data_IF_605768814916
#
_entry.id   IF_605768814916
#
_cell.length_a   1.000
_cell.length_b   1.000
_cell.length_c   1.000
_cell.angle_alpha   90.00
_cell.angle_beta   90.00
_cell.angle_gamma   90.00
#
_symmetry.space_group_name_H-M   'P 1'
#
loop_
_entity.id
_entity.type
_entity.pdbx_description
1 polymer ?
#
# COMPACT_ATOMS: atom_id res chain seq x y z
N UNK A 1 9.05 3.77 -18.51
CA UNK A 1 7.67 4.11 -17.41
C UNK A 1 7.42 2.21 -17.61
N UNK A 2 7.69 1.47 -16.05
CA UNK A 2 7.21 -0.03 -16.70
C UNK A 2 5.93 0.10 -15.37
N UNK A 3 4.81 -0.52 -15.35
CA UNK A 3 3.67 -0.77 -14.71
C UNK A 3 3.85 -2.16 -14.13
N UNK A 4 4.07 -2.21 -12.70
CA UNK A 4 4.14 -3.65 -11.86
C UNK A 4 3.00 -3.91 -11.27
N UNK A 5 2.07 -5.04 -10.88
CA UNK A 5 1.13 -5.38 -9.67
C UNK A 5 1.13 -4.72 -8.69
N UNK A 6 2.16 -4.35 -8.57
CA UNK A 6 2.44 -3.89 -6.69
C UNK A 6 2.93 -2.75 -6.59
N UNK A 7 3.92 -1.89 -7.67
CA UNK A 7 4.24 -0.66 -7.93
C UNK A 7 4.42 -0.06 -9.46
N UNK A 8 4.37 1.20 -9.21
CA UNK A 8 4.81 2.28 -10.45
C UNK A 8 6.31 2.43 -10.22
N UNK A 9 6.83 2.12 -11.43
CA UNK A 9 8.56 2.44 -11.82
C UNK A 9 8.77 3.59 -12.49
N UNK A 10 9.01 4.47 -12.36
CA UNK A 10 9.45 6.10 -12.78
C UNK A 10 11.30 6.12 -12.29
N UNK A 11 12.11 5.20 -13.19
CA UNK A 11 13.49 5.17 -13.17
C UNK A 11 13.89 4.21 -12.22
N UNK A 12 14.80 4.89 -11.05
CA UNK A 12 14.89 4.39 -9.98
C UNK A 12 13.89 4.40 -8.67
N UNK A 13 12.87 5.46 -9.11
CA UNK A 13 12.10 5.29 -7.86
C UNK A 13 10.67 4.82 -7.97
N UNK A 14 10.59 3.54 -7.48
CA UNK A 14 9.49 2.66 -6.88
C UNK A 14 8.26 3.21 -6.21
N UNK A 15 7.33 3.75 -6.43
CA UNK A 15 5.87 4.08 -5.85
C UNK A 15 4.97 2.71 -5.72
N UNK A 16 4.93 2.20 -4.37
CA UNK A 16 3.52 1.41 -4.60
C UNK A 16 2.17 2.09 -4.41
N UNK A 17 1.77 1.21 -5.17
CA UNK A 17 0.14 1.08 -5.50
C UNK A 17 -0.66 1.83 -3.90
N UNK A 18 -0.51 1.16 -3.24
CA UNK A 18 -1.50 2.28 -1.89
C UNK A 18 -0.75 3.16 -1.20
N UNK A 19 0.02 3.78 -1.67
CA UNK A 19 0.79 5.26 -1.86
C UNK A 19 -0.06 6.01 -2.47
N UNK A 20 0.03 5.80 -3.77
CA UNK A 20 -0.70 6.47 -4.73
C UNK A 20 -2.05 6.87 -4.66
N UNK A 21 -2.53 5.54 -4.31
CA UNK A 21 -4.08 5.76 -4.02
C UNK A 21 -4.10 6.40 -3.23
N UNK A 22 -3.63 6.34 -1.91
CA UNK A 22 -4.02 7.13 -0.05
C UNK A 22 -3.51 8.69 -0.76
N UNK A 23 -2.52 9.24 -1.36
CA UNK A 23 -1.95 10.71 -1.71
C UNK A 23 -3.29 11.08 -2.75
N UNK A 24 -3.26 10.60 -3.72
CA UNK A 24 -4.39 10.85 -4.55
C UNK A 24 -5.94 11.26 -3.27
N UNK A 25 -6.20 10.78 -2.86
CA UNK A 25 -7.54 10.49 -1.64
C UNK A 25 -7.15 11.80 -0.83
N UNK A 26 -6.15 12.00 -0.27
CA UNK A 26 -5.63 13.22 0.57
C UNK A 26 -5.71 14.67 -0.27
N UNK A 27 -5.72 14.29 -1.48
CA UNK A 27 -5.50 15.82 -2.98
C UNK A 27 -6.74 15.66 -2.96
N UNK A 28 -7.77 14.67 -3.43
CA UNK A 28 -9.09 14.74 -3.78
C UNK A 28 -9.88 15.36 -2.34
N UNK A 29 -9.99 14.94 -1.08
CA UNK A 29 -10.17 15.18 -0.03
C UNK A 29 -10.19 16.87 -0.33
N UNK A 30 -8.82 17.13 -0.24
CA UNK A 30 -8.51 18.72 0.39
C UNK A 30 -9.13 19.85 -0.75
N UNK A 31 -9.34 18.79 -2.54
CA UNK A 31 -10.15 19.53 -3.45
C UNK A 31 -11.54 19.90 -2.82
N UNK A 32 -12.41 18.89 -2.29
CA UNK A 32 -13.34 18.99 -1.77
C UNK A 32 -13.62 19.91 -0.39
N UNK A 33 -12.92 20.24 0.56
CA UNK A 33 -12.74 21.08 1.45
C UNK A 33 -12.51 22.39 1.03
N UNK A 34 -11.95 22.23 -0.08
CA UNK A 34 -11.52 23.73 -0.65
C UNK A 34 -13.35 24.43 -1.62
N UNK A 35 -13.49 23.47 -2.05
CA UNK A 35 -15.40 23.55 -2.88
C UNK A 35 -15.99 23.68 -1.77
N UNK A 36 -16.09 22.98 -0.26
CA UNK A 36 -16.92 23.41 0.37
C UNK A 36 -16.58 25.05 0.94
N UNK A 37 -15.53 25.12 1.48
CA UNK A 37 -15.26 26.23 1.93
C UNK A 37 -15.42 27.57 0.58
N UNK A 38 -15.58 27.52 -0.39
CA UNK A 38 -15.93 28.58 -1.55
C UNK A 38 -17.00 28.46 -1.31
N UNK A 39 -18.33 27.26 -0.97
CA UNK A 39 -19.49 27.22 -1.01
C UNK A 39 -20.32 27.70 -0.09
N UNK A 40 -19.78 27.46 1.09
CA UNK A 40 -20.39 27.96 2.67
C UNK A 40 -19.25 29.18 3.04
N UNK A 41 -18.97 30.42 2.20
CA UNK A 41 -18.22 31.13 2.24
C UNK A 41 -17.15 31.00 3.58
N UNK A 42 -16.35 30.01 3.97
CA UNK A 42 -15.31 29.79 5.09
C UNK A 42 -14.27 30.74 4.70
N UNK A 43 -13.92 31.37 6.49
CA UNK A 43 -13.11 32.16 6.39
C UNK A 43 -11.57 31.43 5.88
N UNK A 44 -10.31 32.23 5.09
CA UNK A 44 -9.03 31.43 4.94
C UNK A 44 -8.31 31.07 5.88
N UNK A 45 -8.71 31.03 7.36
CA UNK A 45 -8.33 30.41 8.64
C UNK A 45 -8.74 29.07 8.63
N UNK A 46 -10.36 29.16 9.01
CA UNK A 46 -10.94 27.31 8.90
C UNK A 46 -10.79 26.58 7.69
N UNK A 47 -10.66 27.63 6.42
CA UNK A 47 -10.20 26.42 5.73
C UNK A 47 -8.17 25.90 6.14
N UNK A 48 -7.63 26.42 6.17
CA UNK A 48 -6.34 26.29 6.57
C UNK A 48 -6.02 25.23 8.00
N UNK A 49 -6.69 25.44 9.09
CA UNK A 49 -7.25 24.39 9.85
C UNK A 49 -7.88 23.57 9.62
N UNK A 50 -8.63 22.96 8.72
CA UNK A 50 -9.21 22.08 7.95
C UNK A 50 -8.15 21.00 7.62
N UNK A 51 -7.52 21.57 6.34
CA UNK A 51 -6.38 21.22 5.94
C UNK A 51 -5.27 20.71 6.54
N UNK A 52 -4.87 21.33 7.54
CA UNK A 52 -3.59 21.10 8.40
C UNK A 52 -4.07 19.58 9.36
N UNK A 53 -5.36 19.82 9.84
CA UNK A 53 -6.08 18.54 10.24
C UNK A 53 -5.85 17.76 9.53
N UNK A 54 -6.14 17.75 8.08
CA UNK A 54 -6.36 16.84 6.82
C UNK A 54 -4.59 15.86 7.14
N UNK A 55 -3.63 16.86 6.90
CA UNK A 55 -2.25 16.47 7.17
C UNK A 55 -1.55 15.98 8.04
N UNK A 56 -2.38 16.32 9.05
CA UNK A 56 -2.02 15.78 10.33
C UNK A 56 -2.57 14.31 10.59
N UNK A 57 -3.83 14.13 10.42
CA UNK A 57 -4.52 13.14 10.10
C UNK A 57 -3.88 12.08 9.60
N UNK A 58 -2.69 12.39 8.13
CA UNK A 58 -2.52 11.41 7.59
C UNK A 58 -1.02 11.04 7.88
N UNK A 59 -0.62 11.95 8.98
CA UNK A 59 0.83 11.60 9.51
C UNK A 59 0.79 10.67 10.84
N UNK A 60 -0.31 10.51 11.33
CA UNK A 60 -1.65 9.82 12.63
C UNK A 60 -1.59 8.33 12.17
N UNK A 61 -2.30 8.84 10.58
CA UNK A 61 -2.42 7.53 10.68
C UNK A 61 -1.31 6.27 10.04
N UNK A 62 -0.33 6.88 9.40
CA UNK A 62 1.07 6.33 9.22
C UNK A 62 1.45 5.81 10.26
N UNK A 63 1.39 6.76 10.77
CA UNK A 63 2.69 6.25 12.22
C UNK A 63 1.36 5.15 13.28
N UNK A 64 0.10 4.93 12.77
CA UNK A 64 -0.82 4.40 13.27
C UNK A 64 -0.85 2.46 12.83
N UNK A 65 -0.47 3.17 11.42
CA UNK A 65 -0.45 1.86 10.26
C UNK A 65 0.91 0.77 10.78
N UNK A 66 1.76 1.69 11.40
CA UNK A 66 3.32 0.85 11.30
C UNK A 66 2.60 0.72 12.91
N UNK A 67 2.17 1.19 13.73
CA UNK A 67 1.45 0.39 14.98
C UNK A 67 0.93 -1.07 15.24
N UNK A 68 -0.39 -0.74 14.17
CA UNK A 68 -1.03 -1.71 14.14
C UNK A 68 -0.22 -2.78 13.48
N UNK A 69 0.65 -2.82 12.59
CA UNK A 69 1.24 -3.60 11.87
C UNK A 69 2.23 -4.57 12.76
N UNK A 70 3.02 -3.67 13.59
CA UNK A 70 4.02 -4.34 14.70
C UNK A 70 3.24 -4.69 15.97
N UNK A 71 2.08 -4.49 16.17
CA UNK A 71 1.34 -5.32 16.99
C UNK A 71 0.87 -6.73 16.91
N UNK A 72 0.63 -6.40 15.71
CA UNK A 72 -0.08 -7.98 14.81
C UNK A 72 0.73 -8.92 14.79
N UNK A 73 2.23 -8.40 14.94
CA UNK A 73 3.55 -9.44 13.84
C UNK A 73 4.60 -9.42 15.86
N UNK A 74 3.58 -8.79 16.68
CA UNK A 74 4.85 -8.43 17.99
C UNK A 74 5.75 -9.68 18.17
N UNK A 75 5.78 -10.74 17.94
CA UNK A 75 6.44 -11.63 17.52
C UNK A 75 8.10 -11.64 17.34
N UNK A 76 7.97 -11.53 16.10
CA UNK A 76 9.17 -10.72 15.20
C UNK A 76 10.05 -9.82 15.68
N UNK A 77 9.02 -9.02 16.59
CA UNK A 77 9.55 -7.83 16.89
C UNK A 77 10.45 -7.80 18.31
N UNK A 78 9.88 -8.30 18.76
CA UNK A 78 10.83 -8.97 20.55
C UNK A 78 11.99 -9.55 20.25
N UNK A 79 11.91 -10.12 18.73
CA UNK A 79 13.53 -10.43 18.39
C UNK A 79 14.76 -9.60 18.15
N UNK A 80 14.11 -8.54 17.45
CA UNK A 80 15.03 -7.37 16.76
C UNK A 80 14.01 -5.97 16.97
N UNK A 81 14.09 -5.31 18.33
CA UNK A 81 13.21 -4.44 18.47
C UNK A 81 13.83 -2.89 17.46
N UNK A 82 15.10 -3.10 16.76
CA UNK A 82 15.68 -2.40 16.31
C UNK A 82 14.82 -1.75 14.71
N UNK A 83 14.40 -2.90 14.73
CA UNK A 83 13.19 -2.99 12.97
C UNK A 83 12.09 -2.32 12.76
N UNK A 84 11.87 -2.23 13.96
CA UNK A 84 10.49 -1.05 14.62
C UNK A 84 10.50 0.24 13.44
N UNK A 85 11.49 0.92 14.19
CA UNK A 85 12.17 2.08 12.84
C UNK A 85 12.36 1.87 11.46
N UNK A 86 12.77 0.38 11.35
CA UNK A 86 12.73 0.23 9.78
C UNK A 86 11.68 0.27 8.70
N UNK A 87 11.12 1.67 8.35
CA UNK A 87 10.15 2.18 7.81
C UNK A 87 10.11 1.17 6.10
N UNK A 88 11.25 1.21 5.63
CA UNK A 88 11.89 0.63 4.30
C UNK A 88 10.41 -0.69 3.93
N UNK A 89 10.65 -2.06 5.16
CA UNK A 89 9.90 -3.02 5.25
C UNK A 89 8.69 -3.12 5.32
N UNK A 90 8.12 -2.38 4.48
CA UNK A 90 6.79 -2.71 3.90
C UNK A 90 5.67 -2.81 4.93
N UNK A 91 6.18 -2.56 6.16
CA UNK A 91 4.62 -3.05 7.24
C UNK A 91 3.76 -2.29 7.73
N UNK A 92 2.82 -2.07 7.19
CA UNK A 92 2.18 -0.61 7.63
C UNK A 92 0.65 -1.75 7.33
N UNK A 93 -0.01 -1.61 8.63
CA UNK A 93 -1.51 -2.15 7.95
C UNK A 93 -2.34 -0.99 7.25
N UNK A 94 -2.62 -1.16 6.07
CA UNK A 94 -3.69 0.11 5.61
C UNK A 94 -4.72 0.45 6.70
N UNK A 95 -5.62 -0.74 7.02
CA UNK A 95 -6.81 -0.27 7.81
C UNK A 95 -6.88 0.45 9.15
N UNK A 96 -5.16 -0.12 9.67
CA UNK A 96 -5.10 0.30 10.76
C UNK A 96 -4.72 1.82 10.82
N UNK A 97 -4.31 2.38 10.13
CA UNK A 97 -4.00 3.60 9.71
C UNK A 97 -5.27 4.44 9.39
N UNK A 98 -5.74 3.92 8.28
CA UNK A 98 -7.33 4.87 7.87
C UNK A 98 -7.93 4.79 9.04
N UNK A 99 -8.40 4.06 10.06
CA UNK A 99 -9.01 3.89 11.13
C UNK A 99 -8.44 5.07 12.18
N UNK A 100 -7.44 4.90 12.57
CA UNK A 100 -6.83 5.61 13.43
C UNK A 100 -6.29 7.36 12.70
N UNK A 101 -6.08 7.46 11.74
CA UNK A 101 -6.33 8.76 11.14
C UNK A 101 -7.53 9.44 10.62
N UNK A 102 -8.71 8.68 10.44
CA UNK A 102 -10.16 9.01 10.74
C UNK A 102 -10.55 9.90 12.12
N UNK A 103 -10.17 8.79 13.15
CA UNK A 103 -10.46 9.09 14.30
C UNK A 103 -9.86 10.34 14.78
N UNK A 104 -8.53 10.46 14.50
CA UNK A 104 -7.92 11.74 14.61
C UNK A 104 -8.93 13.07 14.06
N UNK A 105 -9.22 13.02 12.33
CA UNK A 105 -9.80 14.18 11.60
C UNK A 105 -11.13 13.98 12.44
N UNK A 106 -11.93 13.41 12.69
CA UNK A 106 -13.18 13.81 13.35
C UNK A 106 -13.54 13.99 14.85
N UNK A 107 -12.23 13.48 15.90
CA UNK A 107 -12.47 14.09 16.95
C UNK A 107 -11.43 15.52 17.46
N UNK A 108 -10.55 15.75 16.56
CA UNK A 108 -9.54 17.37 16.49
C UNK A 108 -10.57 18.08 15.51
N UNK A 109 -11.16 18.13 14.09
CA UNK A 109 -12.03 19.28 13.63
C UNK A 109 -13.31 19.31 14.26
N UNK A 110 -13.57 20.46 15.13
CA UNK A 110 -14.56 20.39 15.68
C UNK A 110 -15.17 21.72 14.91
N UNK A 111 -14.64 22.10 13.77
CA UNK A 111 -15.34 23.27 13.22
C UNK A 111 -16.13 22.79 12.22
N UNK A 112 -15.87 21.43 11.38
CA UNK A 112 -16.78 20.61 10.81
C UNK A 112 -17.69 20.08 11.10
N UNK A 113 -19.03 20.19 10.22
CA UNK A 113 -20.38 19.53 11.24
C UNK A 113 -19.97 17.95 11.17
N UNK A 114 -20.82 17.48 11.93
CA UNK A 114 -20.51 16.06 11.54
C UNK A 114 -21.06 15.17 10.37
N UNK A 115 -22.01 15.41 10.12
CA UNK A 115 -22.49 15.47 9.03
C UNK A 115 -21.72 15.52 7.50
N UNK A 116 -20.91 16.57 7.95
CA UNK A 116 -19.59 17.17 6.12
C UNK A 116 -18.51 15.27 6.95
N UNK A 117 -18.09 15.61 7.74
CA UNK A 117 -16.81 14.55 8.16
C UNK A 117 -17.41 13.36 7.81
N UNK A 118 -18.47 12.78 8.18
CA UNK A 118 -18.54 11.79 7.80
C UNK A 118 -19.03 11.60 6.20
N UNK A 119 -19.49 12.65 5.19
CA UNK A 119 -19.54 12.51 3.80
C UNK A 119 -17.95 12.15 3.67
N UNK A 120 -16.97 12.88 3.91
CA UNK A 120 -15.58 13.07 3.48
C UNK A 120 -14.96 11.53 4.15
N UNK A 121 -15.46 10.78 5.15
CA UNK A 121 -15.12 9.61 5.05
C UNK A 121 -15.38 8.74 4.31
N UNK A 122 -16.58 8.68 4.50
CA UNK A 122 -17.59 7.77 3.33
C UNK A 122 -16.71 7.92 1.89
N UNK A 123 -16.77 9.36 1.49
CA UNK A 123 -15.62 9.29 -0.40
C UNK A 123 -14.41 8.92 0.07
N UNK A 124 -13.42 9.16 0.88
CA UNK A 124 -12.32 8.68 1.21
C UNK A 124 -12.33 6.98 1.37
N UNK A 125 -13.44 6.48 2.12
CA UNK A 125 -13.17 4.84 1.92
C UNK A 125 -13.24 4.37 0.74
N UNK A 126 -14.44 4.87 0.18
CA UNK A 126 -14.81 4.10 -1.28
C UNK A 126 -13.75 4.71 -2.15
N UNK A 127 -13.08 6.19 -2.26
CA UNK A 127 -11.65 6.31 -2.49
C UNK A 127 -10.28 5.13 -2.61
N UNK A 128 -10.66 4.63 -1.15
CA UNK A 128 -9.45 3.89 -1.30
C UNK A 128 -9.79 2.01 -1.82
N UNK A 129 -11.06 1.71 -1.51
CA UNK A 129 -11.67 0.66 -1.94
C UNK A 129 -11.74 0.40 -3.51
N UNK A 130 -12.15 1.56 -4.02
CA UNK A 130 -12.09 1.50 -5.91
C UNK A 130 -10.24 1.45 -5.94
N UNK A 131 -9.35 2.30 -5.49
CA UNK A 131 -7.99 2.02 -5.66
C UNK A 131 -7.27 0.93 -5.47
N UNK A 132 -7.83 0.20 -4.38
CA UNK A 132 -7.54 -1.45 -4.28
C UNK A 132 -8.42 -2.63 -5.26
N UNK A 133 -9.31 -2.03 -5.34
CA UNK A 133 -10.19 -2.90 -6.86
C UNK A 133 -9.65 -2.49 -7.79
N UNK A 134 -8.87 -1.46 -8.47
CA UNK A 134 -8.16 -0.85 -9.63
C UNK A 134 -6.49 -1.94 -9.35
N UNK A 135 -6.15 -2.17 -8.37
CA UNK A 135 -5.06 -2.50 -7.90
C UNK A 135 -5.05 -4.08 -8.30
N UNK A 136 -6.16 -4.55 -8.01
CA UNK A 136 -6.92 -6.16 -7.96
C UNK A 136 -6.48 -6.51 -9.55
N UNK A 137 -7.24 -5.73 -10.30
CA UNK A 137 -7.53 -5.48 -12.14
C UNK A 137 -5.62 -5.96 -12.47
N UNK A 138 -4.92 -5.13 -11.96
CA UNK A 138 -3.91 -5.36 -12.33
C UNK A 138 -2.70 -6.29 -12.36
N UNK A 139 -2.94 -7.26 -11.37
CA UNK A 139 -2.73 -8.88 -11.00
C UNK A 139 -3.07 -9.36 -12.37
N UNK A 140 -2.00 -9.53 -13.30
CA UNK A 140 -1.91 -10.45 -14.30
C UNK A 140 -1.61 -11.90 -14.07
N UNK A 141 -2.18 -12.86 -13.95
CA UNK A 141 -1.76 -14.03 -13.35
C UNK A 141 -0.77 -14.48 -14.83
N UNK A 142 0.12 -13.85 -14.40
CA UNK A 142 1.45 -14.93 -14.73
C UNK A 142 1.48 -15.95 -14.99
N UNK A 143 1.11 -16.89 -16.11
CA UNK A 143 1.58 -17.53 -16.48
C UNK A 143 2.19 -18.54 -16.22
N UNK A 144 2.13 -19.67 -15.31
CA UNK A 144 3.45 -20.22 -14.76
C UNK A 144 4.43 -20.56 -15.76
N UNK A 145 5.49 -19.70 -16.12
CA UNK A 145 6.66 -19.98 -17.59
C UNK A 145 6.96 -21.49 -17.62
N UNK A 146 6.95 -21.68 -19.05
CA UNK A 146 7.29 -22.91 -18.96
C UNK A 146 8.46 -23.12 -19.84
N UNK A 147 9.38 -23.29 -18.30
CA UNK A 147 10.92 -22.98 -18.82
C UNK A 147 11.23 -24.47 -19.16
N UNK A 148 12.39 -25.28 -19.29
CA UNK A 148 12.87 -26.43 -19.53
C UNK A 148 14.31 -25.81 -19.28
N UNK A 149 14.97 -27.09 -18.07
CA UNK A 149 15.83 -26.79 -17.24
C UNK A 149 16.68 -28.26 -17.64
N UNK A 150 18.36 -28.08 -18.33
CA UNK A 150 18.93 -29.63 -18.35
C UNK A 150 18.93 -30.59 -16.85
N UNK A 151 18.82 -31.16 -16.50
CA UNK A 151 19.37 -31.99 -15.33
C UNK A 151 20.53 -32.15 -14.93
N UNK A 152 20.96 -31.65 -14.00
CA UNK A 152 22.62 -31.37 -13.25
C UNK A 152 22.91 -33.42 -13.52
N UNK A 153 22.13 -34.33 -13.07
CA UNK A 153 22.91 -35.76 -12.55
C UNK A 153 23.53 -36.10 -13.69
N UNK A 154 23.13 -35.83 -15.10
CA UNK A 154 23.44 -36.60 -16.50
C UNK A 154 24.42 -36.49 -16.78
N UNK A 155 25.53 -37.65 -16.72
CA UNK A 155 26.27 -38.51 -17.34
C UNK A 155 26.21 -38.65 -19.17
N UNK A 156 24.59 -38.19 -19.33
CA UNK A 156 24.35 -38.40 -20.49
C UNK A 156 23.62 -37.74 -21.56
N UNK A 157 24.38 -37.06 -22.31
CA UNK A 157 23.88 -35.53 -22.95
C UNK A 157 22.84 -36.13 -24.09
N UNK A 158 21.45 -35.57 -23.33
CA UNK A 158 20.68 -35.90 -24.15
C UNK A 158 18.69 -36.15 -24.05
N UNK A 159 18.92 -36.42 -22.89
CA UNK A 159 17.88 -36.97 -22.54
C UNK A 159 16.43 -36.17 -22.08
N UNK A 160 16.87 -35.62 -20.38
CA UNK A 160 15.61 -35.21 -19.61
C UNK A 160 15.92 -33.49 -19.70
N UNK A 161 14.84 -32.95 -20.06
CA UNK A 161 14.99 -31.87 -19.93
C UNK A 161 13.62 -31.63 -19.07
N UNK A 162 13.82 -31.16 -17.52
CA UNK A 162 13.21 -30.85 -16.53
C UNK A 162 12.13 -29.55 -17.00
N UNK A 163 11.35 -30.02 -17.22
CA UNK A 163 9.92 -28.64 -17.27
C UNK A 163 9.16 -27.69 -15.90
N UNK A 164 9.35 -26.90 -16.00
CA UNK A 164 8.64 -26.13 -14.73
C UNK A 164 7.01 -26.52 -14.88
N UNK A 165 6.72 -26.58 -16.08
CA UNK A 165 5.17 -27.37 -15.93
C UNK A 165 5.13 -28.48 -14.98
N UNK A 166 5.68 -29.59 -14.66
CA UNK A 166 5.56 -30.52 -14.37
C UNK A 166 5.21 -30.37 -12.76
N UNK A 167 5.90 -29.53 -12.32
CA UNK A 167 5.50 -29.03 -10.79
C UNK A 167 4.66 -27.82 -10.67
N UNK A 168 3.28 -28.35 -11.63
CA UNK A 168 2.08 -27.20 -11.07
C UNK A 168 1.11 -28.00 -10.28
N UNK A 169 1.11 -27.17 -9.77
CA UNK A 169 0.26 -27.79 -8.32
C UNK A 169 1.04 -28.47 -6.89
N UNK A 170 2.40 -28.50 -7.58
CA UNK A 170 3.06 -29.01 -6.07
C UNK A 170 3.74 -27.26 -5.69
N UNK A 171 3.98 -27.72 -4.15
CA UNK A 171 4.58 -26.81 -4.02
C UNK A 171 6.25 -26.87 -3.77
N UNK A 172 6.60 -25.86 -4.65
CA UNK A 172 8.13 -25.72 -5.18
C UNK A 172 9.33 -24.71 -4.95
N UNK A 173 10.18 -24.96 -4.24
CA UNK A 173 11.20 -24.28 -4.19
C UNK A 173 12.19 -23.68 -5.38
N UNK A 174 11.95 -22.76 -6.10
CA UNK A 174 13.30 -22.31 -6.87
C UNK A 174 14.38 -21.65 -6.56
N UNK A 175 15.64 -21.81 -6.74
CA UNK A 175 16.49 -21.73 -6.31
C UNK A 175 17.13 -20.52 -7.21
N UNK A 176 17.68 -19.47 -7.66
CA UNK A 176 17.99 -18.97 -8.94
C UNK A 176 19.47 -18.15 -8.54
N UNK A 177 20.50 -18.79 -8.36
CA UNK A 177 21.93 -18.73 -8.49
C UNK A 177 22.98 -18.59 -9.43
N UNK A 178 23.77 -18.07 -9.42
CA UNK A 178 24.81 -17.86 -10.61
C UNK A 178 26.37 -17.97 -10.03
N UNK A 179 27.46 -18.74 -10.70
CA UNK A 179 28.60 -18.90 -10.03
C UNK A 179 29.23 -18.48 -9.72
N UNK A 180 28.97 -16.87 -9.67
CA UNK A 180 29.74 -15.75 -9.00
C UNK A 180 29.49 -14.66 -7.96
N UNK A 181 28.16 -16.20 -7.49
CA UNK A 181 27.32 -15.39 -6.06
C UNK A 181 28.29 -15.93 -5.05
#
# INVERSE_FOLDING_TARGET
>A
MMISSDALHLGPLMLPWTLIIVATGLMLLSAILFGLARKYSWSKQQLGQSQDLLWSSFLVGMLGARLVFVLLNAELYFAAPIDILKIQDKGFHLWGGVLLGALWYVIRNRQLQTRFKAILLIIFVLWIGLGLAFKSSLKTEAAFPDLAFAGLEQERPGTDKISLSQFIGQPTIINLWASWC
#
